data_IF_804825795610
#
_entry.id   IF_804825795610
#
_cell.length_a   1.000
_cell.length_b   1.000
_cell.length_c   1.000
_cell.angle_alpha   90.00
_cell.angle_beta   90.00
_cell.angle_gamma   90.00
#
_symmetry.space_group_name_H-M   'P 1'
#
loop_
_entity.id
_entity.type
_entity.pdbx_description
1 polymer ?
#
# COMPACT_ATOMS: atom_id res chain seq x y z
N UNK A 1 4.43 4.68 19.12
CA UNK A 1 3.46 4.53 17.88
C UNK A 1 1.88 4.47 18.41
N UNK A 2 0.99 3.49 18.94
CA UNK A 2 0.07 3.20 19.20
C UNK A 2 -0.24 4.51 20.25
N UNK A 3 0.50 5.57 21.11
CA UNK A 3 0.84 6.06 22.06
C UNK A 3 0.50 7.55 21.29
N UNK A 4 0.94 7.74 20.48
CA UNK A 4 0.87 8.81 19.52
C UNK A 4 0.06 9.21 19.21
N UNK A 5 -0.35 8.05 18.36
CA UNK A 5 -2.02 8.00 17.70
C UNK A 5 -2.95 8.30 18.39
N UNK A 6 -2.87 7.60 19.56
CA UNK A 6 -4.10 7.82 20.74
C UNK A 6 -3.98 9.56 20.98
N UNK A 7 -2.50 9.66 21.36
CA UNK A 7 -2.41 11.32 21.73
C UNK A 7 -3.32 12.38 20.59
N UNK A 8 -2.97 12.01 19.38
CA UNK A 8 -3.07 12.86 18.04
C UNK A 8 -4.75 12.72 18.30
N UNK A 9 -5.42 10.70 18.74
CA UNK A 9 -6.72 11.21 18.74
C UNK A 9 -7.47 11.73 19.70
N UNK A 10 -6.70 11.74 20.92
CA UNK A 10 -7.23 13.04 22.30
C UNK A 10 -7.35 14.16 21.86
N UNK A 11 -7.36 15.23 20.75
CA UNK A 11 -6.89 16.39 20.48
C UNK A 11 -7.92 16.83 19.28
N UNK A 12 -8.61 15.45 18.56
CA UNK A 12 -9.23 16.05 17.15
C UNK A 12 -10.61 15.88 17.52
N UNK A 13 -11.40 17.02 17.17
CA UNK A 13 -12.54 17.36 17.65
C UNK A 13 -13.63 16.19 17.49
N UNK A 14 -13.35 15.33 16.63
CA UNK A 14 -14.05 14.20 16.53
C UNK A 14 -13.75 13.15 17.16
N UNK A 15 -12.63 13.09 17.95
CA UNK A 15 -12.67 11.72 18.94
C UNK A 15 -11.42 10.78 18.51
N UNK A 16 -10.77 11.11 16.91
CA UNK A 16 -9.85 10.70 16.16
C UNK A 16 -10.53 9.55 15.39
N UNK A 17 -9.78 9.19 14.97
CA UNK A 17 -9.93 8.12 13.08
C UNK A 17 -10.66 6.99 13.53
N UNK A 18 -10.81 6.12 15.12
CA UNK A 18 -11.30 5.43 15.79
C UNK A 18 -13.24 5.53 15.43
N UNK A 19 -12.80 6.55 16.10
CA UNK A 19 -14.36 7.30 16.50
C UNK A 19 -15.16 7.95 15.36
N UNK A 20 -14.48 8.66 14.43
CA UNK A 20 -15.18 9.05 13.31
C UNK A 20 -15.47 7.80 12.20
N UNK A 21 -14.90 6.56 11.99
CA UNK A 21 -15.06 6.03 11.60
C UNK A 21 -16.45 4.86 11.72
N UNK A 22 -16.45 5.04 13.03
CA UNK A 22 -17.24 3.98 13.83
C UNK A 22 -18.45 4.74 13.75
N UNK A 23 -18.65 6.42 13.69
CA UNK A 23 -19.55 7.77 13.43
C UNK A 23 -20.28 7.16 12.02
N UNK A 24 -19.07 7.51 10.95
CA UNK A 24 -19.30 7.35 10.01
C UNK A 24 -19.87 5.96 9.34
N UNK A 25 -19.60 4.65 9.49
CA UNK A 25 -20.54 3.72 9.38
C UNK A 25 -21.26 3.81 10.41
N UNK A 26 -22.28 4.65 11.13
CA UNK A 26 -23.82 4.79 11.46
C UNK A 26 -24.59 6.09 10.78
N UNK A 27 -23.52 7.03 9.40
CA UNK A 27 -24.01 7.71 8.62
C UNK A 27 -24.25 9.07 9.99
N UNK A 28 -23.26 8.84 10.46
CA UNK A 28 -22.90 10.48 11.79
C UNK A 28 -21.68 10.83 11.26
N UNK A 29 -21.76 11.97 10.52
CA UNK A 29 -20.89 12.63 9.81
C UNK A 29 -20.74 14.41 10.72
N UNK A 30 -19.16 15.27 10.49
CA UNK A 30 -19.14 16.02 11.21
C UNK A 30 -18.95 17.22 10.29
N UNK A 31 -19.18 17.04 9.06
CA UNK A 31 -18.97 17.67 8.25
C UNK A 31 -19.94 17.25 6.98
N UNK A 32 -20.10 18.41 5.78
CA UNK A 32 -21.17 18.30 4.58
C UNK A 32 -19.81 17.49 3.58
N UNK A 33 -18.80 17.37 3.91
CA UNK A 33 -17.93 17.18 2.79
C UNK A 33 -17.93 15.45 3.03
N UNK A 34 -18.01 14.97 4.68
CA UNK A 34 -18.05 14.06 5.12
C UNK A 34 -19.10 13.18 4.60
N UNK A 35 -20.20 13.83 5.09
CA UNK A 35 -21.64 13.48 4.85
C UNK A 35 -21.80 12.85 2.86
N UNK A 36 -21.12 13.97 1.86
CA UNK A 36 -21.35 13.36 0.92
C UNK A 36 -20.53 12.32 0.32
N UNK A 37 -19.32 12.34 1.08
CA UNK A 37 -18.61 10.96 0.98
C UNK A 37 -19.79 9.69 1.78
N UNK A 38 -19.98 9.80 2.76
CA UNK A 38 -20.96 8.68 2.96
C UNK A 38 -21.98 8.53 2.23
N UNK A 39 -22.82 9.31 1.70
CA UNK A 39 -24.01 8.97 0.81
C UNK A 39 -23.61 8.18 -0.61
N UNK A 40 -22.28 9.13 -0.82
CA UNK A 40 -21.37 8.02 -2.01
C UNK A 40 -21.11 6.45 -1.77
N UNK A 41 -20.88 6.05 -0.91
CA UNK A 41 -20.44 4.95 -0.06
C UNK A 41 -21.75 3.63 0.18
N UNK A 42 -22.91 5.00 0.59
CA UNK A 42 -24.35 3.63 0.75
C UNK A 42 -24.66 3.81 -0.57
N UNK A 43 -25.23 4.59 -1.41
CA UNK A 43 -25.12 4.87 -2.82
C UNK A 43 -24.54 3.23 -3.72
N UNK A 44 -23.26 3.28 -3.15
CA UNK A 44 -22.11 2.55 -4.04
C UNK A 44 -22.32 0.71 -3.59
N UNK A 45 -22.60 0.65 -2.21
CA UNK A 45 -22.83 -0.52 -1.68
C UNK A 45 -23.88 -0.98 -1.39
N UNK A 46 -25.06 -0.27 -1.57
CA UNK A 46 -26.64 -0.52 -1.16
C UNK A 46 -26.94 -1.50 -1.97
N UNK A 47 -26.88 -1.89 -3.21
CA UNK A 47 -26.87 -2.77 -4.20
C UNK A 47 -27.89 -1.75 -5.11
N UNK A 48 -28.37 -0.38 -4.90
CA UNK A 48 -28.70 0.33 -6.46
C UNK A 48 -28.33 0.61 -7.48
N UNK A 49 -26.78 0.53 -7.50
CA UNK A 49 -25.91 0.80 -8.68
C UNK A 49 -25.32 -0.54 -9.05
N UNK A 50 -24.67 -0.86 -10.36
CA UNK A 50 -24.23 -1.76 -10.42
C UNK A 50 -22.48 -1.46 -10.51
N UNK A 51 -22.30 -2.96 -10.31
CA UNK A 51 -20.90 -2.91 -9.75
C UNK A 51 -19.96 -2.25 -10.92
N UNK A 52 -19.98 -2.49 -12.49
CA UNK A 52 -19.81 -2.39 -13.44
C UNK A 52 -19.73 -1.00 -13.58
N UNK A 53 -20.84 -0.30 -13.70
CA UNK A 53 -21.14 1.40 -13.99
C UNK A 53 -20.05 2.32 -12.85
N UNK A 54 -20.13 1.42 -11.73
CA UNK A 54 -19.26 2.12 -10.39
C UNK A 54 -17.83 1.91 -10.68
N UNK A 55 -17.43 0.66 -10.93
CA UNK A 55 -16.13 0.58 -11.83
C UNK A 55 -15.52 1.23 -12.76
N UNK A 56 -16.25 1.78 -14.01
CA UNK A 56 -15.79 2.68 -15.05
C UNK A 56 -15.53 3.78 -14.46
N UNK A 57 -17.16 4.16 -14.02
CA UNK A 57 -17.06 5.91 -13.35
C UNK A 57 -15.60 6.36 -12.85
N UNK A 58 -15.24 5.57 -11.54
CA UNK A 58 -14.11 5.74 -10.59
C UNK A 58 -12.76 5.41 -11.50
N UNK A 59 -12.53 4.51 -12.94
CA UNK A 59 -11.81 4.11 -13.07
C UNK A 59 -10.71 3.18 -13.21
N UNK A 60 -11.01 2.50 -11.90
CA UNK A 60 -9.93 1.25 -11.76
C UNK A 60 -9.48 0.41 -12.41
N UNK A 61 -9.92 0.41 -14.07
CA UNK A 61 -9.06 -0.38 -14.90
C UNK A 61 -8.95 0.68 -15.89
N UNK A 62 -9.02 1.48 -15.90
CA UNK A 62 -8.79 2.86 -17.28
C UNK A 62 -7.80 2.66 -17.84
N UNK A 63 -6.31 2.31 -17.17
CA UNK A 63 -5.03 1.91 -17.46
C UNK A 63 -4.31 0.87 -17.70
N UNK A 64 -5.25 -0.37 -17.40
CA UNK A 64 -4.82 -1.50 -17.56
C UNK A 64 -4.68 -1.81 -19.14
N UNK A 65 -5.07 -1.42 -20.14
CA UNK A 65 -4.69 -1.76 -21.36
C UNK A 65 -3.33 -1.35 -21.85
N UNK A 66 -3.55 0.09 -21.44
CA UNK A 66 -1.89 0.44 -21.69
C UNK A 66 -1.00 0.49 -21.17
N UNK A 67 -1.12 -0.59 -19.48
CA UNK A 67 -0.39 -0.96 -18.73
C UNK A 67 0.52 -2.33 -19.19
N UNK A 68 -0.80 -2.80 -19.49
CA UNK A 68 -0.62 -4.74 -20.49
C UNK A 68 0.22 -4.43 -21.86
N UNK A 69 -0.07 -3.59 -22.48
CA UNK A 69 0.57 -3.09 -24.03
C UNK A 69 2.50 -2.99 -23.70
N UNK A 70 2.72 -1.94 -22.66
CA UNK A 70 3.69 -1.29 -22.23
C UNK A 70 4.62 -2.18 -21.47
N UNK A 71 3.67 -3.45 -20.53
CA UNK A 71 4.20 -4.61 -20.27
C UNK A 71 5.03 -6.12 -21.26
N UNK A 72 4.23 -6.35 -22.14
CA UNK A 72 4.25 -7.16 -23.45
C UNK A 72 5.54 -6.91 -23.69
N UNK A 73 5.40 -5.04 -23.89
CA UNK A 73 6.71 -4.76 -25.08
C UNK A 73 8.24 -4.71 -24.17
N UNK A 74 7.80 -4.32 -23.26
CA UNK A 74 9.39 -4.36 -22.49
C UNK A 74 9.89 -5.11 -22.10
N UNK A 75 9.15 -6.42 -21.89
CA UNK A 75 9.47 -8.14 -21.12
C UNK A 75 9.16 -8.88 -22.27
N UNK A 76 10.51 -9.64 -22.23
CA UNK A 76 10.43 -10.91 -23.33
C UNK A 76 9.54 -11.98 -22.96
N UNK A 77 9.51 -12.29 -21.71
CA UNK A 77 8.58 -13.48 -21.40
C UNK A 77 7.26 -12.44 -20.33
N UNK A 78 6.44 -12.98 -20.05
CA UNK A 78 5.22 -12.73 -19.14
C UNK A 78 5.02 -13.68 -17.86
N UNK A 79 5.29 -13.83 -16.86
CA UNK A 79 5.52 -14.47 -15.94
C UNK A 79 3.60 -14.22 -15.02
N UNK A 80 3.10 -15.47 -14.92
CA UNK A 80 1.84 -15.58 -13.85
C UNK A 80 2.36 -15.36 -12.59
N UNK A 81 1.78 -14.72 -12.06
CA UNK A 81 1.85 -13.85 -10.55
C UNK A 81 1.80 -15.04 -9.68
N UNK A 82 0.35 -15.98 -9.94
CA UNK A 82 0.26 -16.74 -8.62
C UNK A 82 0.92 -18.29 -9.06
N UNK A 83 1.47 -18.52 -10.59
CA UNK A 83 1.34 -20.29 -10.57
C UNK A 83 3.37 -20.12 -11.22
N UNK A 84 3.63 -19.04 -11.46
CA UNK A 84 5.33 -18.90 -11.93
C UNK A 84 5.15 -19.47 -13.48
N UNK A 85 4.06 -20.14 -14.61
CA UNK A 85 3.92 -19.98 -15.50
C UNK A 85 4.47 -18.98 -16.56
N UNK A 86 4.91 -19.58 -17.54
CA UNK A 86 5.16 -18.52 -18.59
C UNK A 86 3.50 -18.28 -19.35
N UNK A 87 3.00 -16.68 -19.81
CA UNK A 87 1.79 -16.39 -20.66
C UNK A 87 1.91 -16.09 -21.35
N UNK A 88 1.03 -16.05 -22.54
CA UNK A 88 0.84 -15.21 -23.40
C UNK A 88 0.62 -13.67 -23.80
N UNK A 89 1.67 -13.77 -25.13
CA UNK A 89 1.42 -11.43 -24.96
C UNK A 89 0.29 -11.62 -25.45
N UNK A 90 -0.93 -12.02 -25.04
CA UNK A 90 -2.15 -11.94 -26.00
C UNK A 90 -3.64 -11.40 -25.10
N UNK A 91 -4.63 -11.44 -25.56
CA UNK A 91 -5.99 -11.12 -25.00
C UNK A 91 -6.25 -11.73 -23.64
N UNK A 92 -5.60 -13.27 -23.72
CA UNK A 92 -5.89 -14.24 -22.53
C UNK A 92 -4.82 -13.98 -21.33
N UNK A 93 -4.12 -13.14 -21.31
CA UNK A 93 -3.47 -12.68 -19.94
C UNK A 93 -4.07 -11.23 -19.78
N UNK A 94 -4.41 -11.70 -19.22
CA UNK A 94 -4.91 -10.37 -17.73
C UNK A 94 -3.93 -9.36 -17.04
N UNK A 95 -4.58 -8.85 -16.61
CA UNK A 95 -3.90 -7.49 -15.13
C UNK A 95 -5.17 -8.07 -14.15
N UNK A 96 -4.55 -8.56 -13.30
CA UNK A 96 -5.51 -8.66 -12.07
C UNK A 96 -5.52 -7.80 -10.80
N UNK A 97 -6.05 -7.05 -10.22
CA UNK A 97 -6.23 -6.24 -9.05
C UNK A 97 -6.42 -8.05 -7.99
N UNK A 98 -4.79 -8.07 -6.96
CA UNK A 98 -5.04 -8.97 -5.95
C UNK A 98 -5.80 -9.36 -4.79
N UNK A 99 -5.58 -7.50 -4.24
CA UNK A 99 -6.83 -6.85 -3.48
C UNK A 99 -8.03 -6.38 -4.59
N UNK A 100 -9.37 -6.72 -4.67
CA UNK A 100 -10.29 -6.73 -5.43
C UNK A 100 -10.48 -5.51 -5.69
N UNK A 101 -10.75 -4.62 -6.85
CA UNK A 101 -11.43 -3.35 -6.86
C UNK A 101 -12.54 -3.03 -5.83
N UNK A 102 -13.07 -3.99 -6.05
CA UNK A 102 -14.96 -3.99 -5.15
C UNK A 102 -14.43 -3.96 -3.86
N UNK A 103 -13.34 -4.91 -3.19
CA UNK A 103 -13.15 -5.09 -2.32
C UNK A 103 -12.32 -3.25 -1.01
N UNK A 104 -12.10 -2.79 -2.35
CA UNK A 104 -10.87 -1.63 -1.98
C UNK A 104 -12.44 -0.69 -2.21
N UNK A 105 -13.59 -0.67 -2.95
CA UNK A 105 -14.65 0.04 -3.24
C UNK A 105 -15.81 -0.09 -1.39
N UNK A 106 -16.06 -1.57 -1.35
CA UNK A 106 -16.72 -1.58 -0.16
C UNK A 106 -16.36 -1.34 1.39
N UNK A 107 -14.99 -0.72 1.62
CA UNK A 107 -14.45 -0.34 2.61
C UNK A 107 -14.59 1.26 2.96
N UNK A 108 -15.68 1.05 3.91
CA UNK A 108 -16.08 2.58 4.56
C UNK A 108 -15.16 3.23 4.53
N UNK A 109 -14.17 2.78 5.22
CA UNK A 109 -12.93 3.35 5.93
C UNK A 109 -11.74 4.27 4.61
N UNK A 110 -11.88 3.57 3.63
CA UNK A 110 -11.28 4.46 2.11
C UNK A 110 -12.36 5.22 1.57
N UNK A 111 -13.68 5.39 1.89
CA UNK A 111 -14.65 6.01 1.62
C UNK A 111 -14.18 7.53 2.43
N UNK A 112 -13.92 7.38 3.39
CA UNK A 112 -14.23 8.34 4.50
C UNK A 112 -12.42 8.80 4.57
N UNK A 113 -11.45 8.44 4.26
CA UNK A 113 -10.55 9.37 4.04
C UNK A 113 -9.42 9.16 2.50
N UNK A 114 -10.11 8.92 1.69
CA UNK A 114 -9.84 8.79 0.18
C UNK A 114 -10.64 9.33 -0.46
N UNK A 115 -10.02 10.29 -1.46
CA UNK A 115 -11.29 10.34 -2.63
C UNK A 115 -11.15 9.21 -3.85
N UNK A 116 -12.39 9.20 -4.59
CA UNK A 116 -12.45 8.44 -5.98
C UNK A 116 -11.24 7.83 -6.49
N UNK A 117 -10.81 9.51 -7.10
CA UNK A 117 -9.47 8.88 -8.01
C UNK A 117 -8.10 8.51 -6.76
N UNK A 118 -8.34 8.47 -5.29
CA UNK A 118 -6.82 8.19 -4.71
C UNK A 118 -7.23 6.39 -4.34
N UNK A 119 -8.74 6.22 -4.36
CA UNK A 119 -8.86 4.89 -4.26
C UNK A 119 -8.59 3.89 -5.44
N UNK A 120 -8.63 4.55 -6.84
CA UNK A 120 -8.08 4.16 -8.24
C UNK A 120 -6.91 4.31 -7.62
N UNK A 121 -6.34 5.32 -7.58
CA UNK A 121 -4.59 5.01 -7.76
C UNK A 121 -4.24 4.18 -6.80
N UNK A 122 -4.89 3.79 -5.79
CA UNK A 122 -4.41 3.04 -5.00
C UNK A 122 -4.38 1.54 -5.35
N UNK A 123 -5.43 1.26 -5.86
CA UNK A 123 -6.19 0.08 -6.56
C UNK A 123 -4.50 -0.82 -7.40
N UNK A 124 -4.49 0.63 -8.48
CA UNK A 124 -3.66 0.31 -9.50
C UNK A 124 -2.18 0.13 -9.02
N UNK A 125 -1.73 0.23 -7.86
CA UNK A 125 -0.20 0.25 -7.09
C UNK A 125 0.27 -0.78 -7.95
N UNK A 126 1.94 -1.09 -8.27
CA UNK A 126 2.20 -2.69 -9.08
C UNK A 126 2.23 -3.86 -7.67
N UNK A 127 2.31 -3.36 -6.63
CA UNK A 127 1.96 -4.29 -5.13
C UNK A 127 1.04 -4.87 -5.06
N UNK A 128 -0.25 -4.48 -5.89
CA UNK A 128 -1.45 -4.64 -5.88
C UNK A 128 -1.83 -5.84 -7.71
N UNK A 129 -1.01 -5.51 -8.00
CA UNK A 129 -1.58 -5.76 -9.55
C UNK A 129 -0.57 -7.57 -9.82
N UNK A 130 -1.09 -8.33 -10.90
CA UNK A 130 -0.85 -9.45 -11.03
C UNK A 130 -1.41 -9.40 -12.67
N UNK A 131 -0.34 -9.96 -13.35
CA UNK A 131 -0.61 -10.72 -14.58
C UNK A 131 -0.82 -12.00 -14.15
N UNK A 132 -1.84 -12.48 -15.23
CA UNK A 132 -2.45 -14.03 -14.55
C UNK A 132 -3.32 -14.47 -15.89
N UNK A 133 -3.97 -15.38 -16.10
CA UNK A 133 -4.07 -16.24 -17.22
C UNK A 133 -5.86 -15.45 -16.73
N UNK A 134 -6.65 -15.65 -18.19
CA UNK A 134 -7.73 -15.13 -17.85
C UNK A 134 -8.72 -16.31 -17.48
N UNK A 135 -8.72 -17.44 -17.43
CA UNK A 135 -9.43 -18.48 -16.30
C UNK A 135 -8.78 -18.11 -15.10
N UNK A 136 -7.60 -17.85 -14.41
CA UNK A 136 -7.67 -17.76 -13.10
C UNK A 136 -8.32 -16.11 -12.51
N UNK A 137 -8.33 -15.17 -13.19
CA UNK A 137 -9.23 -13.66 -13.14
C UNK A 137 -10.04 -13.98 -12.63
N UNK A 138 -10.89 -14.47 -14.12
CA UNK A 138 -12.66 -14.84 -14.08
C UNK A 138 -12.56 -15.68 -12.91
N UNK A 139 -12.03 -16.66 -12.49
CA UNK A 139 -12.53 -17.78 -11.24
C UNK A 139 -12.04 -16.72 -10.02
N UNK A 140 -11.38 -16.19 -9.81
CA UNK A 140 -11.19 -14.94 -8.95
C UNK A 140 -11.95 -13.92 -8.61
N UNK A 141 -12.31 -13.89 -9.40
CA UNK A 141 -13.36 -12.37 -9.59
C UNK A 141 -13.04 -11.46 -8.05
N UNK A 142 -14.32 -11.45 -7.94
CA UNK A 142 -14.04 -10.44 -6.18
C UNK A 142 -13.86 -10.61 -5.19
N UNK A 143 -13.15 -11.99 -5.18
CA UNK A 143 -12.77 -13.01 -4.00
C UNK A 143 -11.89 -12.27 -3.66
N UNK A 144 -11.34 -12.32 -1.96
CA UNK A 144 -9.97 -12.33 -1.59
C UNK A 144 -9.48 -13.40 -1.92
N UNK A 145 -7.82 -13.48 -1.82
CA UNK A 145 -7.37 -14.32 -1.91
C UNK A 145 -6.94 -15.82 -1.43
N UNK A 146 -7.40 -15.82 0.25
CA UNK A 146 -7.72 -17.26 0.83
C UNK A 146 -8.87 -17.46 0.28
N UNK A 147 -10.21 -17.07 -0.01
CA UNK A 147 -11.53 -17.42 -0.64
C UNK A 147 -11.56 -17.92 -1.99
N UNK A 148 -10.39 -17.53 -2.68
CA UNK A 148 -10.82 -17.83 -3.80
C UNK A 148 -9.62 -19.12 -3.90
N UNK A 149 -8.74 -19.46 -3.19
CA UNK A 149 -7.54 -20.32 -3.16
C UNK A 149 -8.40 -21.83 -2.92
N UNK A 150 -9.39 -21.37 -1.67
CA UNK A 150 -10.04 -22.78 -1.58
C UNK A 150 -11.42 -23.08 -1.63
N UNK A 151 -12.03 -22.05 -3.06
CA UNK A 151 -13.24 -21.81 -3.47
C UNK A 151 -13.17 -23.39 -4.83
N UNK A 152 -14.25 -24.62 -4.38
CA UNK A 152 -13.95 -25.30 -5.14
C UNK A 152 -15.24 -24.98 -6.51
N UNK A 153 -14.70 -25.23 -7.68
CA UNK A 153 -15.83 -25.05 -8.73
C UNK A 153 -16.99 -25.94 -8.46
N UNK A 154 -18.32 -26.14 -8.90
CA UNK A 154 -19.55 -26.73 -8.65
C UNK A 154 -19.30 -27.97 -9.44
N UNK A 155 -19.50 -29.06 -8.85
CA UNK A 155 -19.14 -30.30 -10.01
C UNK A 155 -17.69 -31.33 -9.40
N UNK A 156 -16.91 -30.42 -9.22
CA UNK A 156 -15.54 -30.48 -9.10
C UNK A 156 -15.39 -30.85 -7.50
N UNK A 157 -14.29 -31.27 -7.39
CA UNK A 157 -13.88 -32.17 -6.04
C UNK A 157 -12.35 -31.14 -5.68
N UNK A 158 -11.94 -30.49 -6.77
CA UNK A 158 -10.29 -29.99 -6.47
C UNK A 158 -10.60 -28.51 -6.07
N UNK A 159 -10.12 -27.87 -5.18
CA UNK A 159 -10.22 -26.46 -4.74
C UNK A 159 -9.57 -25.54 -5.94
N UNK A 160 -9.59 -24.40 -5.92
CA UNK A 160 -8.87 -23.58 -7.32
C UNK A 160 -7.39 -23.65 -7.08
N UNK A 161 -6.83 -23.45 -5.97
CA UNK A 161 -5.88 -23.98 -5.80
C UNK A 161 -5.26 -25.19 -6.11
N UNK A 162 -5.56 -26.79 -6.19
CA UNK A 162 -5.47 -27.17 -7.41
C UNK A 162 -5.33 -27.34 -8.47
N UNK A 163 -6.67 -26.77 -8.94
CA UNK A 163 -7.24 -26.50 -10.38
C UNK A 163 -6.03 -25.88 -10.81
N UNK A 164 -5.71 -25.01 -10.28
CA UNK A 164 -4.89 -23.78 -11.49
C UNK A 164 -3.64 -23.96 -11.07
N UNK A 165 -3.20 -24.87 -9.77
CA UNK A 165 -1.55 -25.48 -9.87
C UNK A 165 -0.62 -23.86 -9.44
N UNK A 166 -1.72 -23.19 -8.42
CA UNK A 166 -1.35 -22.24 -7.39
C UNK A 166 -0.20 -22.55 -6.53
N UNK A 167 0.73 -21.21 -6.48
CA UNK A 167 1.47 -21.46 -5.17
C UNK A 167 0.97 -20.60 -4.30
N UNK A 168 0.30 -21.54 -3.45
CA UNK A 168 -0.56 -20.88 -1.91
C UNK A 168 0.36 -19.48 -1.28
N UNK A 169 2.30 -19.86 -0.80
CA UNK A 169 2.69 -19.40 -0.39
C UNK A 169 3.01 -18.10 -1.15
N UNK A 170 3.48 -18.35 -2.25
CA UNK A 170 3.63 -16.91 -3.47
C UNK A 170 1.80 -15.69 -3.73
N UNK A 171 1.12 -16.85 -3.38
CA UNK A 171 -0.10 -16.14 -3.98
C UNK A 171 -0.61 -14.90 -2.62
N UNK A 172 -0.16 -15.97 -1.14
CA UNK A 172 -0.98 -15.11 0.01
C UNK A 172 0.35 -14.50 0.54
N UNK A 173 1.52 -13.92 0.00
CA UNK A 173 2.62 -13.28 0.01
C UNK A 173 2.11 -11.53 -0.46
N UNK A 174 1.62 -11.96 -2.01
CA UNK A 174 1.42 -11.02 -2.77
C UNK A 174 0.23 -10.03 -1.76
N UNK A 175 -0.76 -11.06 -1.60
CA UNK A 175 -1.86 -10.27 -0.70
C UNK A 175 -1.47 -9.98 0.42
N UNK A 176 -0.73 -10.05 0.99
CA UNK A 176 0.07 -9.49 2.18
C UNK A 176 0.52 -8.55 2.12
N UNK A 177 1.16 -8.52 0.97
CA UNK A 177 2.04 -7.11 0.76
C UNK A 177 1.68 -6.21 -0.49
N UNK A 178 0.01 -6.66 -0.72
CA UNK A 178 -0.79 -5.39 -1.25
C UNK A 178 -1.74 -5.24 -0.42
N UNK A 179 -2.18 -5.94 0.90
CA UNK A 179 -2.98 -5.33 1.97
C UNK A 179 -2.22 -4.49 2.63
N UNK A 180 -0.74 -4.86 2.78
CA UNK A 180 0.02 -3.85 3.74
C UNK A 180 0.18 -2.53 2.88
N UNK A 181 0.07 -2.46 1.93
CA UNK A 181 0.37 -1.14 0.62
C UNK A 181 -0.77 -0.37 0.58
N UNK A 182 -1.60 -1.01 0.79
CA UNK A 182 -3.52 -0.51 0.69
C UNK A 182 -3.78 0.26 2.35
N UNK A 183 -3.14 -0.89 3.86
CA UNK A 183 -2.84 0.18 4.57
C UNK A 183 -2.29 1.21 4.83
N UNK A 184 -1.07 1.01 4.49
CA UNK A 184 -0.02 2.76 4.70
C UNK A 184 -0.56 3.06 3.77
N UNK A 185 -1.36 3.21 2.96
CA UNK A 185 -1.89 5.05 1.76
C UNK A 185 -2.85 4.72 2.54
N UNK A 186 -4.00 4.46 3.16
CA UNK A 186 -5.25 4.73 3.87
C UNK A 186 -4.38 5.17 5.08
N UNK A 187 -3.55 4.83 6.13
CA UNK A 187 -3.04 5.38 7.02
C UNK A 187 -2.32 7.06 7.43
N UNK A 188 -1.47 6.51 5.55
CA UNK A 188 -1.00 8.15 5.24
C UNK A 188 -2.11 9.59 4.59
N UNK A 189 -3.10 8.91 4.85
CA UNK A 189 -4.53 10.06 4.03
C UNK A 189 -5.02 10.35 5.59
N UNK A 190 -4.92 9.49 6.36
CA UNK A 190 -5.90 9.35 8.04
C UNK A 190 -4.87 10.98 8.48
N UNK A 191 -3.52 10.55 8.09
CA UNK A 191 -2.79 11.57 9.27
C UNK A 191 -2.97 13.01 8.44
N UNK A 192 -2.80 13.09 6.44
CA UNK A 192 -3.44 13.83 5.90
C UNK A 192 -4.48 14.50 6.15
N UNK A 193 -5.81 14.11 6.40
CA UNK A 193 -6.85 14.47 7.22
C UNK A 193 -6.93 15.11 8.38
N UNK A 194 -6.26 14.42 9.23
CA UNK A 194 -6.15 15.50 10.50
C UNK A 194 -5.28 16.53 10.74
N UNK A 195 -4.04 16.13 10.11
CA UNK A 195 -2.74 17.19 10.19
C UNK A 195 -3.53 18.48 9.71
N UNK A 196 -4.23 18.82 8.76
CA UNK A 196 -5.06 19.83 8.23
C UNK A 196 -5.96 20.03 8.66
N UNK A 197 -6.38 19.41 9.56
CA UNK A 197 -7.80 19.91 10.66
C UNK A 197 -7.22 20.44 11.79
N UNK A 198 -6.03 20.00 11.73
CA UNK A 198 -5.33 21.10 13.47
C UNK A 198 -4.59 21.77 13.07
N UNK A 199 -4.47 22.14 11.56
CA UNK A 199 -3.94 23.36 11.02
C UNK A 199 -5.04 24.77 11.02
N UNK A 200 -5.29 24.29 10.58
CA UNK A 200 -6.99 25.06 10.51
C UNK A 200 -7.37 25.58 11.81
N UNK A 201 -7.20 25.13 12.73
CA UNK A 201 -7.87 24.92 14.13
C UNK A 201 -6.98 25.67 14.79
N UNK A 202 -6.22 26.57 14.38
CA UNK A 202 -5.25 28.10 14.83
C UNK A 202 -4.22 27.07 16.17
N UNK A 203 -4.12 25.97 16.74
CA UNK A 203 -3.49 25.97 17.70
C UNK A 203 -1.95 25.32 17.21
N UNK A 204 -0.72 26.11 17.88
CA UNK A 204 0.42 25.76 17.36
C UNK A 204 0.96 25.03 17.72
N UNK A 205 0.47 24.19 19.50
CA UNK A 205 0.93 23.25 19.82
C UNK A 205 0.64 21.82 18.99
N UNK A 206 -1.24 21.98 18.54
CA UNK A 206 -1.27 20.42 17.61
C UNK A 206 -0.49 21.07 16.03
N UNK A 207 -0.22 22.20 15.93
CA UNK A 207 0.78 22.07 14.60
C UNK A 207 2.47 21.40 14.65
N UNK A 208 2.64 21.32 16.10
CA UNK A 208 4.02 21.08 16.20
C UNK A 208 3.70 18.99 16.64
N UNK A 209 2.43 18.65 16.91
CA UNK A 209 1.60 17.69 17.59
C UNK A 209 1.91 16.60 15.69
N UNK A 210 1.47 17.53 15.37
CA UNK A 210 0.83 16.94 13.47
C UNK A 210 2.20 16.82 13.57
N UNK A 211 3.16 17.69 13.28
CA UNK A 211 4.65 17.49 12.54
C UNK A 211 5.39 16.13 13.22
N UNK A 212 5.34 15.93 14.56
CA UNK A 212 5.75 14.78 15.41
C UNK A 212 4.76 13.83 15.04
N UNK A 213 3.88 13.72 14.90
CA UNK A 213 2.76 12.44 14.15
C UNK A 213 3.74 11.85 12.53
N UNK A 214 3.95 13.15 12.10
CA UNK A 214 4.29 12.45 10.39
C UNK A 214 5.72 11.67 10.43
N UNK A 215 6.49 12.40 11.34
CA UNK A 215 7.74 12.17 11.50
C UNK A 215 7.73 10.23 12.04
N UNK A 216 6.57 10.22 13.26
CA UNK A 216 6.59 8.87 13.62
C UNK A 216 6.01 7.80 12.51
N UNK A 217 5.34 8.40 11.24
CA UNK A 217 5.07 7.47 10.69
C UNK A 217 5.57 7.59 9.44
N UNK A 218 6.43 8.29 9.18
CA UNK A 218 7.37 8.15 8.43
C UNK A 218 8.96 7.25 8.97
N UNK A 219 9.10 7.36 10.22
CA UNK A 219 10.39 6.24 10.72
C UNK A 219 9.70 5.22 11.01
N UNK A 220 8.43 4.85 10.72
CA UNK A 220 8.10 3.52 10.67
C UNK A 220 7.72 2.89 9.91
N UNK A 221 7.62 3.44 8.18
CA UNK A 221 8.18 3.32 7.06
C UNK A 221 8.59 2.87 6.86
N UNK A 222 10.37 3.97 6.96
CA UNK A 222 11.61 3.86 6.65
C UNK A 222 12.30 2.36 8.00
N UNK A 223 11.83 2.54 8.92
CA UNK A 223 12.24 1.45 9.28
C UNK A 223 11.88 -0.05 8.93
N UNK A 224 10.76 -0.33 8.37
CA UNK A 224 9.81 -1.53 7.46
C UNK A 224 10.69 -1.32 6.29
N UNK A 225 11.45 -0.15 5.29
CA UNK A 225 11.91 -0.33 4.31
C UNK A 225 13.55 -0.51 4.42
N UNK A 226 13.91 -0.38 5.66
CA UNK A 226 14.97 -0.67 6.15
C UNK A 226 15.64 -1.81 6.77
N UNK A 227 14.46 -2.43 7.03
CA UNK A 227 14.67 -4.13 7.71
C UNK A 227 14.37 -4.67 6.10
N UNK A 228 13.49 -4.75 5.03
CA UNK A 228 13.07 -5.28 3.83
C UNK A 228 14.53 -5.44 3.29
N UNK A 229 15.64 -4.21 3.30
CA UNK A 229 16.67 -3.79 2.05
C UNK A 229 17.80 -4.82 2.85
N UNK A 230 17.86 -4.91 4.52
CA UNK A 230 18.48 -5.70 4.71
C UNK A 230 18.84 -6.85 4.46
N UNK A 231 16.91 -7.72 4.58
CA UNK A 231 17.05 -8.98 4.35
C UNK A 231 16.93 -8.84 2.93
N UNK A 232 16.98 -8.47 2.10
CA UNK A 232 16.88 -8.67 0.84
C UNK A 232 18.70 -8.80 0.15
N UNK A 233 19.22 -7.89 0.95
CA UNK A 233 20.97 -8.64 0.76
C UNK A 233 21.13 -9.42 1.42
N UNK A 234 20.64 -9.55 2.52
CA UNK A 234 21.61 -11.16 2.66
C UNK A 234 21.00 -12.48 2.57
N UNK A 235 19.63 -12.61 1.51
CA UNK A 235 19.09 -13.38 0.87
C UNK A 235 19.58 -13.60 -0.33
N UNK A 236 20.26 -12.37 -0.82
CA UNK A 236 20.93 -12.45 -1.87
C UNK A 236 22.35 -12.74 -2.19
N UNK A 237 22.75 -13.54 -1.00
CA UNK A 237 24.37 -13.08 -0.50
C UNK A 237 24.59 -14.27 -0.97
N UNK A 238 25.37 -14.47 -2.04
CA UNK A 238 26.42 -15.54 -2.79
C UNK A 238 27.60 -14.82 -3.38
N UNK A 239 28.90 -15.71 -3.00
CA UNK A 239 30.01 -15.29 -3.05
C UNK A 239 29.96 -13.40 -3.65
N UNK A 240 29.30 -12.69 -2.68
CA UNK A 240 30.28 -10.99 -2.57
C UNK A 240 30.90 -11.13 -1.45
N UNK A 241 31.79 -10.09 -1.69
CA UNK A 241 32.29 -9.74 -0.23
C UNK A 241 31.96 -8.27 0.22
N UNK A 242 32.58 -8.05 1.48
CA UNK A 242 31.79 -7.57 2.68
C UNK A 242 31.75 -5.55 1.93
N UNK A 243 32.46 -5.33 1.30
CA UNK A 243 32.59 -4.30 0.48
C UNK A 243 31.71 -3.99 -0.78
N UNK A 244 30.96 -4.88 -1.31
CA UNK A 244 29.99 -5.53 -2.54
C UNK A 244 28.66 -5.16 -1.36
N UNK A 245 28.57 -5.98 -0.67
CA UNK A 245 27.24 -5.81 -0.14
C UNK A 245 26.85 -4.52 0.83
N UNK A 246 28.21 -3.87 1.08
CA UNK A 246 28.16 -2.34 1.52
C UNK A 246 27.13 -1.23 1.06
N UNK A 247 28.50 -1.22 -0.26
CA UNK A 247 28.07 -0.65 -1.45
C UNK A 247 26.47 -0.89 -1.74
N UNK A 248 26.17 -2.18 -2.30
CA UNK A 248 24.67 -2.20 -2.35
C UNK A 248 23.53 -1.88 -1.50
N UNK A 249 23.85 -2.29 -0.01
CA UNK A 249 22.86 -1.34 0.95
C UNK A 249 23.03 0.25 0.56
N UNK A 250 23.96 0.69 0.46
CA UNK A 250 23.92 2.53 0.75
C UNK A 250 23.31 2.56 -0.65
N UNK A 251 23.10 2.03 -2.30
CA UNK A 251 22.61 2.49 -3.56
C UNK A 251 20.74 2.35 -2.79
N UNK A 252 20.90 0.95 -2.50
CA UNK A 252 19.31 0.71 -2.22
C UNK A 252 18.75 1.76 -1.02
N UNK A 253 19.29 1.77 0.29
CA UNK A 253 18.79 2.69 1.24
C UNK A 253 18.60 4.00 0.77
N UNK A 254 19.38 4.91 0.08
CA UNK A 254 19.64 6.12 -0.44
C UNK A 254 18.06 6.19 -1.28
N UNK A 255 18.12 5.31 -1.95
CA UNK A 255 16.62 5.39 -3.00
C UNK A 255 15.19 5.12 -2.32
N UNK A 256 15.55 3.97 -1.29
CA UNK A 256 14.80 4.16 -0.02
C UNK A 256 14.19 5.64 0.61
N UNK A 257 15.29 6.24 0.99
CA UNK A 257 15.25 7.68 1.84
C UNK A 257 14.55 8.46 0.61
N UNK A 258 15.78 8.77 -0.72
CA UNK A 258 14.60 9.55 -1.25
C UNK A 258 13.37 9.53 -2.00
N UNK A 259 12.78 8.22 -2.05
CA UNK A 259 11.76 7.72 -2.02
C UNK A 259 10.41 8.24 -1.04
N UNK A 260 10.80 8.01 0.07
CA UNK A 260 9.89 8.54 1.23
C UNK A 260 10.06 9.73 1.36
N UNK A 261 11.35 11.15 1.09
CA UNK A 261 11.59 12.22 0.85
C UNK A 261 9.89 12.57 0.24
N UNK A 262 10.38 12.17 -1.12
CA UNK A 262 9.19 12.72 -2.42
C UNK A 262 7.85 12.32 -1.92
N UNK A 263 7.57 11.00 -1.56
CA UNK A 263 6.15 10.83 -0.99
C UNK A 263 5.62 11.58 -0.08
N UNK A 264 6.47 12.45 1.07
CA UNK A 264 6.28 13.06 2.09
C UNK A 264 6.56 14.47 1.96
N UNK A 265 7.05 14.77 1.05
CA UNK A 265 7.70 16.37 0.70
C UNK A 265 6.26 17.22 0.93
N UNK A 266 5.29 17.00 0.56
CA UNK A 266 4.11 18.08 0.39
C UNK A 266 3.31 17.74 1.78
N UNK A 267 3.16 16.68 2.95
CA UNK A 267 2.82 16.96 4.28
C UNK A 267 3.90 17.90 4.86
N UNK A 268 5.19 17.61 4.71
CA UNK A 268 6.19 18.55 5.31
C UNK A 268 6.10 20.30 4.50
N UNK A 269 5.66 20.73 3.37
CA UNK A 269 5.68 21.83 2.58
C UNK A 269 5.61 22.92 3.85
N UNK A 270 4.59 22.56 4.74
CA UNK A 270 5.01 23.98 5.59
C UNK A 270 5.47 24.45 6.69
N UNK A 271 6.88 22.77 6.65
CA UNK A 271 7.94 22.94 7.58
C UNK A 271 8.94 23.78 7.15
N UNK A 272 10.34 24.35 7.58
CA UNK A 272 11.33 24.65 6.91
C UNK A 272 11.80 23.41 5.80
N UNK A 273 12.12 23.88 4.81
CA UNK A 273 12.53 22.87 3.94
C UNK A 273 13.82 22.34 3.92
N UNK A 274 14.42 23.21 4.70
CA UNK A 274 15.96 22.92 5.61
C UNK A 274 15.79 21.68 6.77
N UNK A 275 14.63 21.71 7.38
CA UNK A 275 14.60 20.64 8.41
C UNK A 275 14.15 19.57 7.78
N UNK A 276 13.72 19.34 6.77
CA UNK A 276 13.30 18.07 6.34
C UNK A 276 14.19 17.31 5.52
N UNK A 277 14.98 18.17 4.79
CA UNK A 277 15.88 17.49 3.78
C UNK A 277 17.24 17.07 5.48
N UNK A 278 17.32 18.19 5.96
CA UNK A 278 17.98 17.62 7.41
C UNK A 278 17.88 16.09 7.89
N UNK A 279 16.63 16.18 8.64
CA UNK A 279 15.67 14.84 8.91
C UNK A 279 15.83 13.78 7.66
N UNK A 280 15.63 13.63 7.09
CA UNK A 280 15.92 12.23 5.52
C UNK A 280 17.34 12.42 5.82
N UNK A 281 18.25 13.29 5.90
CA UNK A 281 19.59 12.77 5.44
C UNK A 281 20.03 12.15 6.48
N UNK A 282 19.62 12.35 8.28
CA UNK A 282 20.62 11.48 9.07
C UNK A 282 19.52 10.32 9.43
N UNK A 283 18.15 10.35 8.47
CA UNK A 283 17.52 8.85 8.25
C UNK A 283 18.57 7.99 7.72
N UNK A 284 19.26 8.42 6.55
CA UNK A 284 20.51 8.10 5.58
C UNK A 284 21.39 7.23 6.46
N UNK A 285 22.35 8.54 7.16
CA UNK A 285 23.48 8.32 7.61
C UNK A 285 23.14 7.36 8.91
N UNK A 286 22.15 7.52 9.66
CA UNK A 286 21.80 6.51 10.60
C UNK A 286 21.77 5.11 10.24
N UNK A 287 21.09 4.44 9.00
CA UNK A 287 21.26 3.34 8.33
C UNK A 287 22.44 2.90 8.15
N UNK A 288 23.14 3.63 7.32
CA UNK A 288 24.30 3.20 6.46
C UNK A 288 25.43 2.84 7.87
N UNK A 289 25.46 3.63 8.95
CA UNK A 289 26.22 3.44 10.67
C UNK A 289 25.53 2.16 11.03
N UNK A 290 24.15 2.00 10.97
CA UNK A 290 23.78 0.68 11.59
C UNK A 290 24.01 -0.17 10.44
N UNK A 291 23.62 -0.71 9.26
CA UNK A 291 24.37 -1.93 8.70
C UNK A 291 26.13 -2.25 8.60
N UNK A 292 26.50 -0.96 8.70
CA UNK A 292 28.19 -0.69 8.81
C UNK A 292 28.68 -1.57 10.10
N UNK A 293 27.58 -1.46 11.46
CA UNK A 293 28.22 -2.09 12.39
C UNK A 293 27.71 -3.15 12.83
N UNK A 294 26.50 -3.12 11.95
CA UNK A 294 26.23 -5.20 12.12
C UNK A 294 27.11 -5.91 10.81
N UNK A 295 27.66 -5.62 9.88
CA UNK A 295 28.68 -6.14 8.99
C UNK A 295 30.03 -6.44 9.96
N UNK A 296 30.78 -5.05 10.60
CA UNK A 296 31.62 -5.37 11.72
C UNK A 296 31.33 -6.58 12.82
N UNK A 297 30.14 -7.00 13.18
CA UNK A 297 30.06 -8.00 13.95
C UNK A 297 29.61 -9.65 13.65
N UNK A 298 29.10 -9.23 12.36
CA UNK A 298 29.36 -10.27 11.53
C UNK A 298 31.02 -10.74 11.11
N UNK A 299 31.68 -9.93 11.22
CA UNK A 299 33.07 -10.23 10.96
C UNK A 299 33.79 -11.16 11.96
N UNK A 300 33.34 -10.45 13.79
CA UNK A 300 34.33 -10.91 14.59
C UNK A 300 33.51 -11.58 15.14
N UNK A 301 32.49 -12.38 14.86
CA UNK A 301 31.87 -13.74 14.74
C UNK A 301 32.50 -14.64 14.50
N UNK A 302 32.89 -15.02 13.34
CA UNK A 302 33.83 -16.17 12.16
C UNK A 302 35.37 -15.67 12.53
#
# INVERSE_FOLDING_TARGET
IEQLISNAVKYSKDGGSVTTLHNFDKGITSSEADDLKYQTYKLNNNGSRKWDDIREEIGYDKNFPKMRKEHFKANEQVIDGYTGKILSKDKRTHLDHIVSAKEIESNSKNHLFLSPEERAKMAIKDTNLAFTSESINTSKGEKNMKEFLETKKRGNNFTNQERYEIDQEIAMNKDKMARTQIKAEVDKAIFKKYSTELLQTGAKDAAKMALYSSIGVVLNEFSKALFRTIKEIFSNYKNESLKELFIRFKVNIKEVVEKLKNEWKDIFSNSIEGAVTAFFSNLLVFAINLFATTLKKLVKSK
#
